data_IF_915070753051
#
_entry.id   IF_915070753051
#
_cell.length_a   1.000
_cell.length_b   1.000
_cell.length_c   1.000
_cell.angle_alpha   90.00
_cell.angle_beta   90.00
_cell.angle_gamma   90.00
#
_symmetry.space_group_name_H-M   'P 1'
#
loop_
_entity.id
_entity.type
_entity.pdbx_description
1 polymer ?
#
# COMPACT_ATOMS: atom_id res chain seq x y z
N UNK A 1 -11.44 3.94 -26.92
CA UNK A 1 -11.76 4.48 -26.01
C UNK A 1 -12.18 3.54 -24.93
N UNK A 2 -12.88 3.05 -24.71
CA UNK A 2 -13.33 1.84 -23.52
C UNK A 2 -11.94 1.31 -22.92
N UNK A 3 -10.97 1.01 -23.85
CA UNK A 3 -10.07 -0.03 -23.41
C UNK A 3 -9.11 1.09 -22.82
N UNK A 4 -9.03 2.69 -22.51
CA UNK A 4 -8.35 3.40 -22.30
C UNK A 4 -8.86 3.61 -20.95
N UNK A 5 -10.02 3.66 -20.65
CA UNK A 5 -11.23 3.84 -19.16
C UNK A 5 -10.45 2.47 -18.68
N UNK A 6 -11.11 1.24 -18.94
CA UNK A 6 -10.12 -0.02 -17.94
C UNK A 6 -8.59 0.17 -17.74
N UNK A 7 -7.90 0.45 -18.77
CA UNK A 7 -6.30 1.01 -17.91
C UNK A 7 -6.15 1.73 -17.40
N UNK A 8 -6.92 2.97 -17.13
CA UNK A 8 -7.21 3.99 -16.25
C UNK A 8 -7.44 3.28 -14.76
N UNK A 9 -8.73 2.58 -15.03
CA UNK A 9 -9.10 2.05 -13.81
C UNK A 9 -8.02 1.02 -12.91
N UNK A 10 -7.63 -0.02 -13.54
CA UNK A 10 -6.37 -0.76 -13.31
C UNK A 10 -5.25 -0.18 -12.80
N UNK A 11 -4.57 1.23 -13.42
CA UNK A 11 -3.52 2.04 -12.69
C UNK A 11 -4.18 2.72 -12.17
N UNK A 12 -5.01 3.10 -11.29
CA UNK A 12 -6.12 3.64 -10.36
C UNK A 12 -5.76 2.65 -9.30
N UNK A 13 -6.48 1.61 -9.60
CA UNK A 13 -6.69 0.48 -8.57
C UNK A 13 -5.27 -0.01 -7.80
N UNK A 14 -4.20 -0.33 -8.63
CA UNK A 14 -2.83 -0.46 -8.35
C UNK A 14 -2.03 0.67 -7.33
N UNK A 15 -2.22 1.64 -8.03
CA UNK A 15 -2.00 2.43 -7.62
C UNK A 15 -2.28 3.14 -5.83
N UNK A 16 -3.91 2.47 -5.68
CA UNK A 16 -4.33 2.50 -4.21
C UNK A 16 -4.27 1.32 -3.46
N UNK A 17 -3.94 0.14 -3.97
CA UNK A 17 -3.00 -0.88 -3.37
C UNK A 17 -1.61 -0.71 -2.87
N UNK A 18 -0.98 0.62 -3.85
CA UNK A 18 0.33 0.22 -3.14
C UNK A 18 0.65 1.37 -2.83
N UNK A 19 -0.50 2.25 -1.97
CA UNK A 19 -0.28 3.26 -1.45
C UNK A 19 -0.46 2.56 -0.14
N UNK A 20 -1.75 1.65 -0.12
CA UNK A 20 -2.38 0.99 1.63
C UNK A 20 -0.82 0.18 1.61
N UNK A 21 -0.48 -0.52 0.85
CA UNK A 21 0.97 -1.46 1.37
C UNK A 21 1.72 -0.44 1.75
N UNK A 22 2.31 0.36 1.53
CA UNK A 22 3.09 1.62 2.11
C UNK A 22 2.93 2.26 2.76
N UNK A 23 1.62 2.55 3.53
CA UNK A 23 0.86 2.94 4.65
C UNK A 23 1.05 1.64 5.75
N UNK A 24 0.43 0.50 5.74
CA UNK A 24 0.52 -0.57 6.45
C UNK A 24 2.10 -0.82 6.80
N UNK A 25 3.17 -0.71 5.71
CA UNK A 25 4.36 -0.85 5.95
C UNK A 25 5.25 0.19 7.48
N UNK A 26 4.21 1.31 7.02
CA UNK A 26 4.82 2.22 8.04
C UNK A 26 4.19 1.92 9.64
N UNK A 27 2.99 1.47 9.51
CA UNK A 27 2.73 1.40 11.05
C UNK A 27 3.77 -0.15 11.34
N UNK A 28 3.78 -1.42 10.81
CA UNK A 28 4.65 -2.31 11.01
C UNK A 28 5.79 -2.13 11.54
N UNK A 29 6.35 -1.31 11.03
CA UNK A 29 7.87 -0.71 11.50
C UNK A 29 7.72 -0.44 12.81
N UNK A 30 6.69 0.72 13.26
CA UNK A 30 6.37 1.47 14.49
C UNK A 30 5.52 0.26 15.43
N UNK A 31 4.78 -0.79 15.20
CA UNK A 31 4.63 -1.73 15.90
C UNK A 31 6.27 -2.87 15.85
N UNK A 32 6.73 -2.96 15.09
CA UNK A 32 8.14 -3.82 15.43
C UNK A 32 9.23 -2.93 16.54
N UNK A 33 9.07 -1.69 16.25
CA UNK A 33 9.66 -0.79 17.07
C UNK A 33 9.66 -0.69 18.78
N UNK A 34 7.73 -0.32 18.96
CA UNK A 34 7.42 -1.15 20.59
C UNK A 34 7.15 -2.47 20.72
N UNK A 35 7.38 -3.55 20.17
CA UNK A 35 7.48 -4.29 20.00
C UNK A 35 8.65 -5.78 20.41
N UNK A 36 9.46 -4.96 19.52
CA UNK A 36 10.78 -5.89 18.75
C UNK A 36 12.03 -5.44 19.65
N UNK A 37 12.01 -4.56 20.37
CA UNK A 37 12.95 -3.80 21.72
C UNK A 37 13.03 -4.84 22.77
N UNK A 38 12.56 -5.99 22.86
CA UNK A 38 12.28 -6.61 23.80
C UNK A 38 12.80 -8.48 23.12
N UNK A 39 13.84 -8.53 23.17
CA UNK A 39 14.46 -9.95 22.68
C UNK A 39 14.37 -10.59 21.46
#
# INVERSE_FOLDING_TARGET
>A
MKKLLVLALVAVGGLLVWRKVQADRAELDLWTEATGSEN
#
